data_IF_179696705933
#
_entry.id   IF_179696705933
#
_cell.length_a   1.000
_cell.length_b   1.000
_cell.length_c   1.000
_cell.angle_alpha   90.00
_cell.angle_beta   90.00
_cell.angle_gamma   90.00
#
_symmetry.space_group_name_H-M   'P 1'
#
loop_
_entity.id
_entity.type
_entity.pdbx_description
1 polymer ?
#
# COMPACT_ATOMS: atom_id res chain seq x y z
N UNK A 1 28.63 -29.92 12.27
CA UNK A 1 27.25 -29.22 11.65
C UNK A 1 27.24 -28.55 13.57
N UNK A 2 28.00 -27.79 13.60
CA UNK A 2 27.98 -26.11 15.29
C UNK A 2 28.79 -27.00 15.93
N UNK A 3 30.06 -27.49 15.62
CA UNK A 3 31.37 -27.99 16.21
C UNK A 3 30.86 -29.06 17.58
N UNK A 4 30.12 -29.53 17.42
CA UNK A 4 29.82 -30.64 18.77
C UNK A 4 30.28 -32.33 18.25
N UNK A 5 30.79 -32.98 18.74
CA UNK A 5 31.01 -34.42 18.89
C UNK A 5 29.66 -35.18 18.31
N UNK A 6 29.90 -36.06 17.46
CA UNK A 6 28.88 -36.81 16.72
C UNK A 6 28.18 -37.22 17.90
N UNK A 7 28.55 -37.75 18.95
CA UNK A 7 27.71 -38.79 20.04
C UNK A 7 26.51 -37.27 20.48
N UNK A 8 26.68 -35.73 20.79
CA UNK A 8 25.93 -35.22 21.61
C UNK A 8 25.23 -34.50 20.29
N UNK A 9 25.30 -34.41 18.77
CA UNK A 9 24.77 -34.58 17.94
C UNK A 9 23.50 -36.10 18.41
N UNK A 10 23.52 -36.97 17.90
CA UNK A 10 22.76 -38.00 18.04
C UNK A 10 22.00 -38.17 19.62
N UNK A 11 22.36 -37.33 20.58
CA UNK A 11 21.59 -37.39 21.63
C UNK A 11 20.55 -36.28 21.34
N UNK A 12 20.37 -34.99 20.76
CA UNK A 12 19.93 -34.26 20.49
C UNK A 12 18.79 -34.64 19.62
N UNK A 13 19.08 -35.49 18.48
CA UNK A 13 17.97 -36.02 17.56
C UNK A 13 17.36 -37.64 18.29
N UNK A 14 18.08 -37.68 19.11
CA UNK A 14 17.11 -38.15 20.44
C UNK A 14 16.21 -38.43 21.41
N UNK A 15 16.33 -36.94 21.52
CA UNK A 15 15.35 -36.00 22.60
C UNK A 15 16.24 -36.30 23.96
N UNK A 16 17.50 -37.16 23.91
CA UNK A 16 18.30 -37.37 25.01
C UNK A 16 18.77 -36.41 25.76
N UNK A 17 19.14 -35.02 24.70
CA UNK A 17 19.45 -33.90 25.68
C UNK A 17 19.24 -32.62 24.74
N UNK A 18 19.12 -31.65 25.19
CA UNK A 18 18.43 -30.45 24.64
C UNK A 18 20.08 -29.61 24.57
N UNK A 19 20.04 -29.26 22.80
CA UNK A 19 20.74 -28.43 22.39
C UNK A 19 21.51 -27.05 23.53
N UNK A 20 22.56 -26.47 23.62
CA UNK A 20 23.30 -25.75 24.30
C UNK A 20 22.67 -24.41 23.70
N UNK A 21 22.98 -23.06 23.96
CA UNK A 21 22.95 -21.89 23.05
C UNK A 21 24.47 -21.98 22.40
N UNK A 22 25.24 -22.16 22.35
CA UNK A 22 26.61 -21.94 22.35
C UNK A 22 26.41 -22.88 20.77
N UNK A 23 25.98 -23.94 20.51
CA UNK A 23 25.46 -25.21 19.53
C UNK A 23 24.31 -24.46 18.42
N UNK A 24 23.58 -23.88 18.78
CA UNK A 24 22.08 -23.26 17.91
C UNK A 24 23.29 -22.04 17.76
N UNK A 25 24.07 -21.25 17.90
CA UNK A 25 25.02 -20.35 17.52
C UNK A 25 25.53 -20.67 16.49
N UNK A 26 26.43 -21.86 16.84
CA UNK A 26 27.49 -22.61 15.85
C UNK A 26 26.76 -22.99 14.51
N UNK A 27 25.33 -23.83 14.63
CA UNK A 27 24.31 -24.09 13.52
C UNK A 27 23.71 -22.70 12.71
N UNK A 28 23.25 -21.60 13.62
CA UNK A 28 23.08 -20.45 12.97
C UNK A 28 24.33 -19.83 11.84
N UNK A 29 25.34 -20.10 12.08
CA UNK A 29 26.36 -19.41 11.41
C UNK A 29 26.57 -20.13 9.42
N UNK A 30 25.88 -21.80 9.87
CA UNK A 30 25.53 -22.21 8.20
C UNK A 30 24.30 -22.11 8.18
N UNK A 31 23.75 -21.31 8.66
CA UNK A 31 22.10 -20.48 7.96
C UNK A 31 20.84 -21.42 8.44
N UNK A 32 20.73 -22.02 9.54
CA UNK A 32 20.27 -22.24 10.42
C UNK A 32 19.17 -21.38 11.42
N UNK A 33 17.86 -21.13 10.77
CA UNK A 33 16.97 -20.26 11.59
C UNK A 33 16.65 -20.68 12.76
N UNK A 34 17.63 -20.53 14.05
CA UNK A 34 17.15 -20.52 15.90
C UNK A 34 16.10 -20.51 15.79
N UNK A 35 15.58 -19.24 15.61
CA UNK A 35 14.08 -19.12 15.78
C UNK A 35 13.06 -20.08 15.33
N UNK A 36 13.35 -20.73 14.41
CA UNK A 36 12.21 -21.70 13.94
C UNK A 36 12.33 -22.94 14.83
N UNK A 37 13.76 -22.92 14.88
CA UNK A 37 14.15 -24.88 15.29
C UNK A 37 13.41 -24.69 16.93
N UNK A 38 13.50 -23.59 17.62
CA UNK A 38 13.15 -23.25 19.18
C UNK A 38 11.61 -23.13 19.27
N UNK A 39 10.75 -22.52 18.28
CA UNK A 39 9.27 -22.18 18.25
C UNK A 39 8.68 -22.94 17.28
N UNK A 40 8.77 -23.69 15.86
CA UNK A 40 7.89 -23.93 15.23
C UNK A 40 7.41 -22.80 14.35
N UNK A 41 7.85 -21.87 14.79
CA UNK A 41 7.70 -20.32 13.75
C UNK A 41 8.83 -19.60 13.04
N UNK A 42 8.29 -19.80 11.72
CA UNK A 42 9.63 -18.52 11.31
C UNK A 42 9.08 -17.44 11.63
N UNK A 43 10.21 -17.09 12.05
CA UNK A 43 10.64 -15.83 12.79
C UNK A 43 10.80 -14.60 11.09
N UNK A 44 9.46 -13.95 10.89
CA UNK A 44 9.80 -13.10 9.96
C UNK A 44 10.84 -11.93 10.42
N UNK A 45 11.71 -11.59 9.61
CA UNK A 45 13.02 -10.95 9.91
C UNK A 45 12.45 -9.58 10.89
N UNK A 46 11.17 -9.06 10.20
CA UNK A 46 10.34 -8.28 11.12
C UNK A 46 9.09 -8.38 11.83
N UNK A 47 9.37 -9.07 13.16
CA UNK A 47 8.31 -9.23 14.42
C UNK A 47 6.57 -8.77 13.67
N UNK A 48 6.04 -9.09 13.53
CA UNK A 48 4.51 -8.81 12.60
C UNK A 48 3.72 -10.26 12.42
N UNK A 49 3.82 -11.76 13.15
CA UNK A 49 3.64 -13.03 12.81
C UNK A 49 1.93 -13.20 13.06
N UNK A 50 1.17 -12.11 13.41
CA UNK A 50 -0.29 -12.57 13.52
C UNK A 50 -0.94 -11.71 12.04
N UNK A 51 -0.88 -10.36 11.85
CA UNK A 51 -1.15 -9.81 10.75
C UNK A 51 -0.52 -9.88 9.61
N UNK A 52 0.91 -10.64 9.37
CA UNK A 52 1.71 -11.05 8.11
C UNK A 52 1.20 -11.99 7.14
N UNK A 53 0.40 -12.77 7.99
CA UNK A 53 -0.69 -14.23 6.98
C UNK A 53 -1.12 -13.72 5.62
N UNK A 54 -1.98 -12.47 6.51
CA UNK A 54 -2.98 -12.05 5.12
C UNK A 54 -2.47 -10.94 4.34
N UNK A 55 -1.13 -10.03 4.88
CA UNK A 55 -1.01 -9.08 4.11
C UNK A 55 0.34 -9.41 3.39
N UNK A 56 0.77 -11.04 3.49
CA UNK A 56 1.75 -11.43 3.03
C UNK A 56 1.05 -12.60 1.70
N UNK A 57 -0.21 -12.76 2.17
CA UNK A 57 -0.95 -13.14 0.76
C UNK A 57 -1.24 -12.26 -0.20
N UNK A 58 -1.97 -10.89 0.70
CA UNK A 58 -2.18 -9.62 -0.64
C UNK A 58 -1.04 -9.01 -1.51
N UNK A 59 0.41 -9.34 -0.33
CA UNK A 59 1.59 -8.63 -1.01
C UNK A 59 1.83 -9.83 -2.65
N UNK A 60 1.63 -11.34 -1.73
CA UNK A 60 2.00 -11.86 -2.87
C UNK A 60 1.25 -11.96 -4.53
N UNK A 61 0.07 -11.22 -4.33
CA UNK A 61 -0.48 -11.32 -5.45
C UNK A 61 -0.35 -10.29 -6.10
N UNK A 62 0.15 -8.95 -5.72
CA UNK A 62 0.48 -8.04 -6.33
C UNK A 62 1.87 -8.32 -7.00
N UNK A 63 3.20 -9.12 -6.23
CA UNK A 63 4.03 -9.61 -6.50
C UNK A 63 3.86 -10.68 -7.82
N UNK A 64 2.57 -11.30 -7.95
CA UNK A 64 2.40 -12.61 -8.75
C UNK A 64 2.17 -11.66 -10.26
N UNK A 65 0.84 -10.98 -9.95
CA UNK A 65 0.81 -9.82 -11.27
C UNK A 65 1.68 -8.95 -11.70
N UNK A 66 2.87 -7.91 -10.94
CA UNK A 66 3.77 -7.76 -11.31
C UNK A 66 4.65 -7.83 -12.09
N UNK A 67 4.80 -9.89 -11.67
CA UNK A 67 5.97 -10.74 -12.70
C UNK A 67 5.49 -10.68 -14.09
N UNK A 68 3.54 -10.97 -14.26
CA UNK A 68 2.96 -10.53 -15.50
C UNK A 68 3.29 -9.80 -16.47
N UNK A 69 3.99 -8.81 -16.03
CA UNK A 69 4.00 -7.34 -17.23
C UNK A 69 5.06 -7.29 -17.79
N UNK A 70 4.60 -6.86 -19.00
CA UNK A 70 5.93 -6.32 -19.41
C UNK A 70 6.37 -4.90 -19.10
N UNK A 71 7.70 -4.62 -19.66
CA UNK A 71 8.59 -3.14 -19.33
C UNK A 71 7.98 -2.20 -19.31
N UNK A 72 6.54 -1.54 -20.36
CA UNK A 72 6.03 -0.64 -20.46
C UNK A 72 5.16 -0.59 -19.46
N UNK A 73 4.55 -1.95 -18.09
CA UNK A 73 3.38 -1.87 -17.72
C UNK A 73 4.17 -1.36 -16.29
N UNK A 74 5.16 -2.57 -16.30
CA UNK A 74 6.01 -2.28 -15.15
C UNK A 74 6.55 -0.90 -14.62
N UNK A 75 6.83 -0.11 -15.64
CA UNK A 75 7.27 1.36 -15.45
C UNK A 75 6.27 2.18 -15.46
N UNK A 76 4.75 2.01 -15.55
CA UNK A 76 3.66 2.59 -16.01
C UNK A 76 2.98 2.31 -14.36
N UNK A 77 3.16 1.17 -13.51
CA UNK A 77 3.06 0.83 -12.10
C UNK A 77 3.85 1.69 -11.50
N UNK A 78 5.42 1.56 -11.40
CA UNK A 78 6.29 2.39 -10.85
C UNK A 78 6.11 3.50 -10.67
N UNK A 79 5.58 4.49 -12.24
CA UNK A 79 5.27 6.19 -12.13
C UNK A 79 4.27 6.41 -11.06
N UNK A 80 3.03 5.61 -11.38
CA UNK A 80 1.72 5.67 -10.30
C UNK A 80 2.60 5.41 -8.89
N UNK A 81 3.02 4.65 -8.68
CA UNK A 81 3.23 4.19 -6.99
C UNK A 81 4.04 5.36 -6.44
N UNK A 82 5.15 6.11 -6.90
CA UNK A 82 6.19 7.13 -7.31
C UNK A 82 5.31 8.11 -7.01
N UNK A 83 4.10 8.90 -7.80
CA UNK A 83 3.20 9.68 -7.90
C UNK A 83 2.62 9.96 -6.50
N UNK A 84 1.95 8.71 -5.55
CA UNK A 84 1.28 8.23 -4.32
C UNK A 84 2.09 8.83 -3.67
N UNK A 85 3.60 8.33 -3.60
CA UNK A 85 4.30 9.18 -2.63
C UNK A 85 4.66 9.92 -2.51
N UNK A 86 5.09 11.02 -3.60
CA UNK A 86 5.84 12.49 -3.67
C UNK A 86 4.53 13.11 -3.77
N UNK A 87 3.09 12.65 -3.73
CA UNK A 87 1.87 13.85 -3.20
C UNK A 87 1.71 13.55 -2.12
N UNK A 88 1.75 12.08 -1.74
CA UNK A 88 1.27 11.95 -0.36
C UNK A 88 -0.10 11.83 -0.47
N UNK A 89 -0.99 11.58 -1.39
CA UNK A 89 -2.27 10.71 -1.66
C UNK A 89 -2.06 9.38 -1.30
N UNK A 90 -2.85 8.79 -0.41
CA UNK A 90 -3.11 7.56 -0.77
C UNK A 90 -2.03 7.01 0.58
N UNK A 91 -1.93 7.36 1.41
CA UNK A 91 -0.76 7.01 2.64
C UNK A 91 -1.36 6.98 3.75
N UNK A 92 -1.20 6.12 4.61
CA UNK A 92 -1.91 5.84 5.64
C UNK A 92 -1.69 7.17 6.73
N UNK A 93 -0.61 7.89 6.34
CA UNK A 93 0.15 9.05 7.55
C UNK A 93 0.14 10.21 6.92
N UNK A 94 -0.60 10.55 5.44
CA UNK A 94 -0.59 11.49 4.78
C UNK A 94 -1.04 12.47 6.02
N UNK A 95 0.04 13.40 6.40
CA UNK A 95 -0.57 14.62 7.23
C UNK A 95 -0.31 15.83 6.32
N UNK A 96 -1.37 16.63 6.58
CA UNK A 96 -2.11 17.57 4.99
C UNK A 96 -1.56 18.26 4.75
N UNK A 97 -0.82 18.26 3.79
CA UNK A 97 0.10 19.65 3.28
C UNK A 97 -0.74 20.81 3.25
N UNK A 98 -0.50 21.80 3.69
CA UNK A 98 -0.65 23.22 4.38
C UNK A 98 -1.23 24.00 3.01
N UNK A 99 -1.75 23.66 2.07
CA UNK A 99 -2.11 24.39 1.16
C UNK A 99 -1.54 25.59 1.17
N UNK A 100 -1.12 26.43 0.09
CA UNK A 100 -0.30 27.73 -0.46
C UNK A 100 -1.07 28.66 0.20
N UNK A 101 -1.27 29.29 0.86
CA UNK A 101 -2.60 30.42 0.81
C UNK A 101 -2.72 31.24 -0.15
N UNK A 102 -4.10 30.77 -0.69
CA UNK A 102 -4.23 31.66 -2.01
C UNK A 102 -4.47 32.73 -1.63
N UNK A 103 -3.37 34.11 -2.76
CA UNK A 103 -3.69 35.79 -2.88
C UNK A 103 -5.17 35.34 -2.71
N UNK A 104 -5.93 36.85 -1.76
CA UNK A 104 -7.45 37.76 -1.87
C UNK A 104 -7.60 37.49 -3.25
N UNK A 105 -6.89 38.43 -4.21
CA UNK A 105 -6.95 38.76 -5.42
C UNK A 105 -7.49 37.07 -5.92
N UNK A 106 -7.09 36.22 -6.07
CA UNK A 106 -6.89 35.02 -6.44
C UNK A 106 -8.12 34.01 -6.33
N UNK A 107 -8.59 34.04 -5.04
CA UNK A 107 -9.88 33.79 -4.17
C UNK A 107 -11.39 34.60 -4.87
N UNK A 108 -10.64 35.91 -5.00
CA UNK A 108 -12.17 36.34 -5.77
C UNK A 108 -12.52 36.23 -7.35
N UNK A 109 -11.33 36.14 -8.16
CA UNK A 109 -11.42 35.44 -9.82
C UNK A 109 -12.25 34.24 -9.57
N UNK A 110 -11.90 33.28 -8.74
CA UNK A 110 -12.85 31.99 -8.54
C UNK A 110 -14.31 32.20 -8.15
N UNK A 111 -14.49 32.90 -7.26
CA UNK A 111 -15.65 33.22 -6.59
C UNK A 111 -16.40 34.04 -8.18
N UNK A 112 -15.97 34.47 -8.34
CA UNK A 112 -16.44 35.69 -9.98
C UNK A 112 -16.62 34.44 -10.87
N UNK A 113 -15.67 33.81 -11.15
CA UNK A 113 -16.00 32.67 -12.17
C UNK A 113 -16.76 31.90 -11.73
N UNK A 114 -17.32 31.70 -10.67
CA UNK A 114 -18.34 30.59 -10.18
C UNK A 114 -19.60 30.71 -10.29
N UNK A 115 -19.66 32.41 -10.17
CA UNK A 115 -21.08 33.08 -9.68
C UNK A 115 -21.20 33.22 -11.77
N UNK A 116 -20.34 33.68 -12.12
CA UNK A 116 -20.71 33.66 -13.88
C UNK A 116 -21.45 32.53 -14.30
N UNK A 117 -20.57 31.53 -13.96
CA UNK A 117 -21.30 29.92 -14.34
C UNK A 117 -22.49 29.81 -14.18
N UNK A 118 -22.72 30.28 -13.20
CA UNK A 118 -24.57 29.82 -12.31
C UNK A 118 -25.06 30.50 -13.50
N UNK A 119 -24.91 31.61 -13.34
CA UNK A 119 -25.72 32.82 -14.33
C UNK A 119 -25.99 32.32 -15.29
N UNK A 120 -25.10 31.92 -16.12
CA UNK A 120 -25.00 31.55 -17.72
C UNK A 120 -25.70 30.23 -17.40
N UNK A 121 -26.03 29.40 -16.74
CA UNK A 121 -26.36 28.05 -16.49
C UNK A 121 -27.96 28.47 -16.11
N UNK A 122 -28.27 29.17 -15.59
CA UNK A 122 -29.64 30.22 -15.16
C UNK A 122 -30.38 30.59 -16.38
N UNK A 123 -29.34 31.23 -17.01
CA UNK A 123 -30.31 31.41 -18.13
C UNK A 123 -30.53 30.83 -19.42
N UNK A 124 -29.81 29.61 -19.72
CA UNK A 124 -29.91 28.96 -20.48
C UNK A 124 -31.34 27.67 -19.55
N UNK A 125 -31.46 28.05 -18.27
CA UNK A 125 -32.78 27.25 -17.86
C UNK A 125 -34.04 28.04 -18.43
N UNK A 126 -33.70 29.36 -18.39
CA UNK A 126 -35.20 30.34 -18.30
C UNK A 126 -35.28 30.32 -20.04
N UNK A 127 -34.56 30.24 -20.76
CA UNK A 127 -34.28 29.94 -22.21
C UNK A 127 -35.02 28.71 -22.69
N UNK A 128 -34.96 27.73 -22.04
CA UNK A 128 -35.44 26.33 -22.46
C UNK A 128 -36.66 26.26 -22.19
N UNK A 129 -37.61 26.67 -20.46
CA UNK A 129 -38.58 27.23 -20.19
C UNK A 129 -39.42 27.84 -21.27
N UNK A 130 -38.80 28.94 -21.85
CA UNK A 130 -39.44 29.92 -22.75
C UNK A 130 -39.84 28.88 -23.91
N UNK A 131 -38.92 28.72 -24.46
CA UNK A 131 -38.98 27.86 -25.57
C UNK A 131 -40.31 26.31 -25.18
N UNK A 132 -40.01 25.78 -24.28
CA UNK A 132 -41.00 24.66 -23.94
C UNK A 132 -42.49 25.49 -23.97
N UNK A 133 -42.88 26.37 -22.74
CA UNK A 133 -43.59 27.13 -22.89
C UNK A 133 -44.73 27.46 -24.55
N UNK A 134 -43.47 27.98 -25.31
CA UNK A 134 -44.06 28.48 -26.64
C UNK A 134 -44.42 27.02 -27.60
N UNK A 135 -44.05 25.99 -27.22
CA UNK A 135 -44.56 24.50 -27.91
C UNK A 135 -45.34 23.85 -27.50
N UNK A 136 -46.60 24.00 -26.39
CA UNK A 136 -47.73 23.19 -26.01
C UNK A 136 -48.25 23.01 -26.88
N UNK A 137 -49.08 21.97 -27.11
CA UNK A 137 -49.77 21.43 -28.31
C UNK A 137 -51.40 22.36 -28.29
N UNK A 138 -51.54 22.23 -29.41
CA UNK A 138 -52.82 22.61 -29.76
C UNK A 138 -54.02 21.48 -29.47
N UNK A 139 -54.80 21.04 -27.98
CA UNK A 139 -55.45 20.32 -27.94
C UNK A 139 -56.99 20.30 -29.27
#
# INVERSE_FOLDING_TARGET
>A
MGGVARRSQSAYESDERSPDAAYLLAVREIGVDIGYVLTGERLAVDGAAAEQGERDADEAEVLAMYRQLNEAGKASLHAFLASCINTGAMLQTATPRRAKRLSENRRAALDQRTAENVDRAMAELERLKAERAGKEPKK
#
